data_IF_219982941881
#
_entry.id   IF_219982941881
#
_cell.length_a   1.000
_cell.length_b   1.000
_cell.length_c   1.000
_cell.angle_alpha   90.00
_cell.angle_beta   90.00
_cell.angle_gamma   90.00
#
_symmetry.space_group_name_H-M   'P 1'
#
loop_
_entity.id
_entity.type
_entity.pdbx_description
1 polymer ?
#
# COMPACT_ATOMS: atom_id res chain seq x y z
N UNK A 1 -8.58 -23.67 -8.30
CA UNK A 1 -7.51 -23.19 -8.76
C UNK A 1 -7.84 -21.64 -8.85
N UNK A 2 -7.48 -20.94 -8.20
CA UNK A 2 -7.91 -19.10 -8.60
C UNK A 2 -8.01 -19.05 -9.95
N UNK A 3 -8.95 -18.66 -10.59
CA UNK A 3 -8.86 -17.93 -12.08
C UNK A 3 -8.04 -16.63 -12.06
N UNK A 4 -7.25 -16.73 -13.27
CA UNK A 4 -6.43 -15.46 -13.22
C UNK A 4 -6.96 -14.13 -13.78
N UNK A 5 -6.56 -13.21 -13.04
CA UNK A 5 -7.48 -11.86 -13.50
C UNK A 5 -6.48 -11.36 -14.42
N UNK A 6 -5.21 -10.60 -14.05
CA UNK A 6 -4.38 -10.01 -14.48
C UNK A 6 -2.90 -10.97 -14.12
N UNK A 7 -2.21 -10.97 -15.47
CA UNK A 7 -0.84 -11.61 -15.43
C UNK A 7 0.29 -10.54 -16.49
N UNK A 8 1.75 -10.03 -15.20
CA UNK A 8 2.38 -9.37 -16.07
C UNK A 8 3.64 -10.41 -16.03
N UNK A 9 4.25 -10.49 -17.56
CA UNK A 9 5.68 -11.39 -17.34
C UNK A 9 6.16 -10.36 -18.08
N UNK A 10 7.84 -10.07 -17.50
CA UNK A 10 8.84 -9.55 -17.68
C UNK A 10 8.05 -8.20 -18.18
N UNK A 11 7.41 -7.41 -17.55
CA UNK A 11 6.87 -6.28 -17.85
C UNK A 11 8.20 -5.22 -18.09
N UNK A 12 8.47 -4.22 -18.72
CA UNK A 12 9.83 -3.58 -18.93
C UNK A 12 9.12 -2.17 -19.30
N UNK A 13 9.94 -0.96 -18.45
CA UNK A 13 9.48 0.06 -19.50
C UNK A 13 10.94 1.20 -19.51
N UNK A 14 11.04 1.52 -20.77
CA UNK A 14 12.08 2.64 -20.94
C UNK A 14 11.72 3.68 -21.38
N UNK A 15 11.91 4.92 -20.97
CA UNK A 15 11.66 6.55 -21.66
C UNK A 15 13.10 7.08 -22.00
N UNK A 16 12.95 6.52 -23.33
CA UNK A 16 14.50 7.36 -24.47
C UNK A 16 15.37 5.94 -23.81
N UNK A 17 16.92 5.99 -23.07
CA UNK A 17 17.69 5.35 -22.07
C UNK A 17 17.25 5.34 -21.08
N UNK A 18 16.60 5.79 -20.13
CA UNK A 18 15.95 5.80 -18.69
C UNK A 18 14.66 4.46 -18.60
N UNK A 19 15.63 3.51 -18.26
CA UNK A 19 14.55 2.02 -17.72
C UNK A 19 14.01 2.52 -16.48
N UNK A 20 12.48 2.47 -16.25
CA UNK A 20 11.98 2.98 -15.18
C UNK A 20 11.00 1.58 -14.35
N UNK A 21 10.66 0.56 -15.18
CA UNK A 21 10.86 -0.69 -14.59
C UNK A 21 11.12 -1.71 -15.49
N UNK A 22 11.56 -2.55 -14.53
CA UNK A 22 13.16 -3.56 -14.85
C UNK A 22 12.65 -5.22 -15.10
N UNK A 23 11.70 -5.65 -15.34
CA UNK A 23 11.02 -6.78 -15.69
C UNK A 23 10.37 -7.22 -14.64
N UNK A 24 8.83 -6.93 -14.62
CA UNK A 24 7.72 -7.29 -13.53
C UNK A 24 6.95 -8.38 -13.59
N UNK A 25 7.53 -9.57 -12.89
CA UNK A 25 6.62 -10.97 -13.00
C UNK A 25 5.71 -10.48 -11.60
N UNK A 26 4.25 -10.79 -12.42
CA UNK A 26 2.88 -10.72 -11.15
C UNK A 26 1.79 -11.47 -11.66
N UNK A 27 1.33 -11.70 -10.65
CA UNK A 27 -0.20 -12.79 -10.75
C UNK A 27 -1.09 -12.08 -10.37
N UNK A 28 -1.89 -11.54 -10.58
CA UNK A 28 -3.25 -11.19 -9.62
C UNK A 28 -4.75 -12.10 -10.05
N UNK A 29 -5.52 -12.61 -9.02
CA UNK A 29 -6.19 -13.22 -8.84
C UNK A 29 -7.34 -12.46 -9.14
N UNK A 30 -8.32 -13.36 -9.94
CA UNK A 30 -9.45 -12.94 -10.17
C UNK A 30 -10.43 -12.61 -8.88
N UNK A 31 -11.01 -11.28 -9.06
CA UNK A 31 -11.82 -10.96 -7.98
C UNK A 31 -11.21 -9.87 -7.05
N UNK A 32 -9.83 -10.55 -6.63
CA UNK A 32 -8.96 -9.90 -5.68
C UNK A 32 -8.47 -8.35 -5.73
N UNK A 33 -8.52 -7.34 -4.49
CA UNK A 33 -8.38 -6.47 -4.35
C UNK A 33 -6.88 -6.12 -4.22
N UNK A 34 -5.89 -5.58 -5.11
CA UNK A 34 -4.53 -5.53 -5.04
C UNK A 34 -4.02 -3.87 -5.27
N UNK A 35 -3.50 -3.96 -4.40
CA UNK A 35 -2.61 -2.65 -3.95
C UNK A 35 -1.04 -2.25 -4.31
N UNK A 36 -0.75 -1.75 -4.96
CA UNK A 36 0.75 -1.21 -5.73
C UNK A 36 0.66 -0.38 -4.65
N UNK A 37 1.56 -0.08 -3.64
CA UNK A 37 2.49 0.58 -2.84
C UNK A 37 4.03 1.26 -3.44
N UNK A 38 4.40 2.30 -2.83
CA UNK A 38 5.88 2.73 -2.64
C UNK A 38 6.41 4.27 -2.90
N UNK A 39 7.52 4.18 -2.79
CA UNK A 39 8.14 6.16 -2.81
C UNK A 39 7.25 6.80 -4.24
N UNK A 40 7.27 7.55 -4.39
CA UNK A 40 7.26 8.33 -5.48
C UNK A 40 8.16 8.35 -6.78
N UNK A 41 7.81 8.19 -7.71
CA UNK A 41 8.78 7.83 -8.98
C UNK A 41 9.23 6.59 -9.11
N UNK A 42 8.42 5.27 -7.79
CA UNK A 42 9.14 4.20 -7.81
C UNK A 42 8.12 3.51 -9.08
N UNK A 43 7.59 3.88 -9.93
CA UNK A 43 6.78 3.59 -11.13
C UNK A 43 5.68 2.77 -11.12
N UNK A 44 4.32 2.91 -10.23
CA UNK A 44 3.22 2.58 -9.68
C UNK A 44 2.42 3.04 -10.97
N UNK A 45 2.36 4.79 -11.01
CA UNK A 45 1.34 4.92 -12.32
C UNK A 45 2.04 4.59 -13.64
N UNK A 46 3.40 4.21 -13.56
CA UNK A 46 4.07 4.06 -14.71
C UNK A 46 2.91 2.87 -14.95
N UNK A 47 3.19 1.81 -14.15
CA UNK A 47 2.89 0.34 -14.72
C UNK A 47 1.27 0.28 -14.52
N UNK A 48 0.17 1.20 -13.65
CA UNK A 48 -1.05 1.10 -13.63
C UNK A 48 -1.41 1.62 -15.34
N UNK A 49 -0.80 2.24 -15.88
CA UNK A 49 -0.93 2.94 -17.02
C UNK A 49 -0.29 2.30 -17.97
N UNK A 50 0.39 0.95 -17.97
CA UNK A 50 0.71 0.00 -18.90
C UNK A 50 -0.24 -1.30 -18.54
N UNK A 51 -0.55 -1.32 -17.77
CA UNK A 51 -2.00 -2.12 -17.74
C UNK A 51 -3.06 -1.69 -18.18
N UNK A 52 -3.23 -0.50 -18.41
CA UNK A 52 -4.95 0.22 -18.45
C UNK A 52 -4.32 0.42 -20.36
N UNK A 53 -2.95 0.31 -20.97
CA UNK A 53 -2.73 0.40 -22.53
C UNK A 53 -2.53 2.35 -22.94
N UNK A 54 -3.07 2.62 -21.53
CA UNK A 54 -2.06 4.58 -21.68
C UNK A 54 -1.15 4.64 -21.85
N UNK A 55 0.09 3.77 -21.46
CA UNK A 55 1.00 3.79 -21.68
C UNK A 55 1.96 2.39 -22.52
N UNK A 56 2.73 2.70 -23.37
CA UNK A 56 3.24 1.29 -24.06
C UNK A 56 4.33 0.55 -23.63
N UNK A 57 3.89 -0.09 -22.99
CA UNK A 57 4.82 -1.54 -22.89
C UNK A 57 6.63 -1.78 -23.74
N UNK A 58 7.39 -1.35 -23.18
CA UNK A 58 8.86 -1.23 -24.09
C UNK A 58 9.36 -2.99 -24.66
N UNK A 59 8.91 -3.68 -23.01
CA UNK A 59 9.26 -5.29 -23.45
C UNK A 59 8.57 -6.08 -22.13
N UNK A 60 7.92 -7.13 -22.65
CA UNK A 60 7.10 -8.48 -21.68
C UNK A 60 5.72 -8.11 -22.32
N UNK A 61 4.88 -8.88 -21.42
CA UNK A 61 3.50 -9.43 -21.98
C UNK A 61 2.64 -9.05 -20.95
N UNK A 62 1.40 -8.78 -20.97
CA UNK A 62 0.17 -8.38 -20.19
C UNK A 62 -1.09 -9.21 -20.85
N UNK A 63 -1.20 -10.16 -19.79
CA UNK A 63 -2.53 -11.08 -19.68
C UNK A 63 -3.63 -10.37 -18.79
N UNK A 64 -5.18 -10.15 -19.87
CA UNK A 64 -6.45 -9.91 -18.76
C UNK A 64 -7.46 -11.09 -19.19
N UNK A 65 -7.33 -12.08 -18.31
CA UNK A 65 -8.48 -13.55 -17.99
C UNK A 65 -8.35 -14.24 -19.08
N UNK A 66 -7.07 -14.10 -19.11
CA UNK A 66 -5.97 -15.29 -20.18
C UNK A 66 -6.16 -14.28 -21.20
N UNK A 67 -6.19 -13.59 -21.70
CA UNK A 67 -6.02 -12.51 -23.00
C UNK A 67 -5.06 -11.73 -23.16
N UNK A 68 -3.99 -12.09 -24.30
CA UNK A 68 -2.97 -11.00 -24.08
C UNK A 68 -3.74 -9.72 -24.95
N UNK A 69 -2.94 -8.81 -24.06
CA UNK A 69 -3.46 -6.70 -24.19
C UNK A 69 -2.96 -6.01 -24.47
N UNK A 70 -1.57 -6.82 -24.97
CA UNK A 70 -0.15 -5.83 -25.06
C UNK A 70 -0.32 -4.77 -25.40
N UNK A 71 -0.97 -4.85 -26.77
CA UNK A 71 -1.02 -4.47 -28.01
C UNK A 71 -2.27 -3.77 -28.15
N UNK A 72 -3.04 -3.98 -27.44
CA UNK A 72 -4.96 -3.00 -27.61
C UNK A 72 -4.87 -2.03 -26.88
N UNK A 73 -5.53 -1.24 -27.86
CA UNK A 73 -6.22 -0.35 -27.31
C UNK A 73 -6.73 -0.09 -26.16
N UNK A 74 -6.47 1.10 -24.90
CA UNK A 74 -7.32 0.81 -23.48
C UNK A 74 -8.82 0.50 -23.52
N UNK A 75 -9.81 1.31 -25.04
CA UNK A 75 -11.35 0.90 -25.34
C UNK A 75 -11.20 -1.02 -25.49
N UNK A 76 -10.42 -1.62 -26.00
CA UNK A 76 -10.71 -3.08 -26.29
C UNK A 76 -9.88 -4.19 -24.72
N UNK A 77 -8.88 -3.43 -23.64
CA UNK A 77 -8.69 -4.07 -22.82
C UNK A 77 -9.50 -4.70 -22.03
N UNK A 78 -11.24 -4.50 -21.75
CA UNK A 78 -12.01 -4.53 -20.91
C UNK A 78 -11.66 -4.53 -19.27
N UNK A 79 -10.85 -2.74 -19.38
CA UNK A 79 -10.80 -2.03 -18.36
C UNK A 79 -11.52 -1.10 -18.17
N UNK A 80 -11.56 -0.31 -16.65
CA UNK A 80 -11.84 0.97 -16.42
C UNK A 80 -11.23 1.75 -15.25
N UNK A 81 -10.76 2.93 -15.50
CA UNK A 81 -9.80 3.74 -14.56
C UNK A 81 -10.52 4.86 -14.10
N UNK A 82 -9.96 4.81 -12.60
CA UNK A 82 -10.50 6.24 -12.23
C UNK A 82 -8.93 6.77 -11.36
N UNK A 83 -9.07 8.24 -12.23
CA UNK A 83 -7.82 9.03 -12.14
C UNK A 83 -8.09 9.82 -11.00
N UNK A 84 -6.72 10.13 -10.48
CA UNK A 84 -6.42 10.80 -9.46
C UNK A 84 -7.31 12.27 -9.17
N UNK A 85 -7.45 12.63 -10.76
CA UNK A 85 -8.12 13.93 -10.96
C UNK A 85 -9.62 13.95 -11.50
N UNK A 86 -10.47 12.42 -10.75
CA UNK A 86 -11.61 12.30 -11.07
C UNK A 86 -11.57 12.56 -13.02
N UNK A 87 -11.22 13.07 -13.59
CA UNK A 87 -11.29 13.31 -15.21
C UNK A 87 -12.19 13.59 -15.73
N UNK A 88 -13.37 14.23 -14.57
CA UNK A 88 -14.80 14.20 -15.13
C UNK A 88 -14.91 15.98 -15.96
N UNK A 89 -16.02 15.75 -17.06
CA UNK A 89 -16.38 16.61 -17.92
C UNK A 89 -17.64 17.50 -17.25
N UNK A 90 -16.91 19.12 -17.27
CA UNK A 90 -17.32 19.99 -16.48
C UNK A 90 -18.30 20.64 -16.75
N UNK A 91 -18.74 20.53 -17.90
CA UNK A 91 -19.62 20.73 -18.72
C UNK A 91 -20.96 20.17 -19.02
N UNK A 92 -20.87 18.72 -18.15
CA UNK A 92 -21.82 17.34 -18.69
C UNK A 92 -22.51 17.90 -17.02
N UNK A 93 -23.84 17.28 -16.92
CA UNK A 93 -24.27 17.07 -15.70
C UNK A 93 -23.54 15.41 -15.12
N UNK A 94 -24.02 14.52 -14.19
CA UNK A 94 -23.67 13.81 -13.63
C UNK A 94 -24.23 12.45 -14.33
N UNK A 95 -25.20 12.41 -15.15
CA UNK A 95 -26.00 11.48 -15.53
C UNK A 95 -25.52 11.42 -17.48
N UNK A 96 -25.03 12.65 -17.45
CA UNK A 96 -24.08 12.78 -18.89
C UNK A 96 -23.10 12.22 -18.78
N UNK A 97 -22.24 12.67 -17.60
CA UNK A 97 -21.00 12.12 -17.49
C UNK A 97 -20.87 10.55 -17.36
N UNK A 98 -21.74 9.86 -16.55
CA UNK A 98 -21.95 8.71 -16.22
C UNK A 98 -22.52 7.78 -17.57
N UNK A 99 -23.24 8.03 -18.56
CA UNK A 99 -23.47 7.74 -19.73
C UNK A 99 -22.38 7.54 -20.99
N UNK A 100 -21.63 9.03 -21.12
CA UNK A 100 -20.67 9.17 -21.74
C UNK A 100 -20.29 8.27 -22.63
N UNK A 101 -19.27 7.61 -21.98
CA UNK A 101 -18.51 6.10 -22.13
C UNK A 101 -19.42 5.24 -23.31
N UNK A 102 -20.78 4.69 -22.48
CA UNK A 102 -21.86 4.19 -23.05
C UNK A 102 -22.22 4.78 -24.80
N UNK A 103 -22.44 5.87 -25.00
CA UNK A 103 -23.02 6.39 -25.70
C UNK A 103 -21.84 6.15 -27.29
N UNK A 104 -20.47 6.04 -26.69
CA UNK A 104 -19.20 6.21 -27.42
C UNK A 104 -19.37 5.11 -27.65
N UNK A 105 -19.86 3.82 -27.13
CA UNK A 105 -19.73 2.36 -27.48
C UNK A 105 -21.10 2.25 -28.34
N UNK A 106 -22.01 3.39 -28.45
CA UNK A 106 -22.96 2.77 -29.30
C UNK A 106 -24.18 1.90 -29.02
N UNK A 107 -24.12 2.27 -27.60
CA UNK A 107 -25.42 1.20 -26.64
C UNK A 107 -26.65 1.83 -26.71
N UNK A 108 -27.61 0.60 -26.66
CA UNK A 108 -28.70 1.44 -26.82
C UNK A 108 -29.15 2.23 -25.37
N UNK A 109 -30.46 3.04 -26.08
CA UNK A 109 -30.68 4.21 -24.68
C UNK A 109 -31.55 3.60 -23.83
N UNK A 110 -32.23 2.51 -23.94
CA UNK A 110 -32.39 1.79 -22.75
C UNK A 110 -31.73 1.17 -21.72
N UNK A 111 -30.74 0.52 -22.30
CA UNK A 111 -29.64 -0.14 -21.71
C UNK A 111 -29.24 1.14 -20.76
N UNK A 112 -28.72 1.92 -21.30
CA UNK A 112 -27.54 3.23 -20.94
C UNK A 112 -28.23 3.51 -19.80
N UNK A 113 -29.72 4.04 -19.53
CA UNK A 113 -30.64 4.55 -18.52
C UNK A 113 -30.58 3.38 -17.34
N UNK A 114 -30.69 2.19 -17.89
CA UNK A 114 -30.74 0.88 -16.70
C UNK A 114 -29.20 1.25 -16.40
N UNK A 115 -28.37 0.95 -16.39
CA UNK A 115 -26.79 0.77 -16.48
C UNK A 115 -26.93 1.89 -15.35
N UNK A 116 -26.82 3.17 -16.10
CA UNK A 116 -27.07 4.74 -15.23
C UNK A 116 -27.79 4.27 -13.72
N UNK A 117 -28.79 4.33 -13.91
CA UNK A 117 -29.45 4.07 -12.82
C UNK A 117 -29.02 2.59 -11.53
N UNK A 118 -28.79 1.89 -12.50
CA UNK A 118 -28.36 1.04 -11.10
C UNK A 118 -26.47 1.66 -10.68
N UNK A 119 -26.10 1.95 -11.09
CA UNK A 119 -24.77 2.62 -10.71
C UNK A 119 -24.84 3.89 -9.60
N UNK A 120 -26.45 4.79 -10.34
CA UNK A 120 -25.92 5.49 -9.25
C UNK A 120 -26.64 4.89 -8.05
N UNK A 121 -27.59 3.98 -8.33
CA UNK A 121 -27.94 3.44 -6.76
C UNK A 121 -27.32 3.30 -6.17
N UNK A 122 -26.25 2.14 -6.38
CA UNK A 122 -25.01 1.60 -5.43
C UNK A 122 -23.77 2.80 -5.20
N UNK A 123 -23.75 3.18 -5.55
CA UNK A 123 -23.28 5.20 -5.04
C UNK A 123 -23.86 5.82 -4.42
N UNK A 124 -25.30 5.66 -4.03
CA UNK A 124 -25.73 6.84 -3.70
C UNK A 124 -26.06 8.09 -4.06
N UNK A 125 -26.18 8.12 -5.37
CA UNK A 125 -26.08 9.61 -6.19
C UNK A 125 -26.51 9.97 -7.18
N UNK A 126 -28.39 8.94 -7.03
CA UNK A 126 -29.30 9.53 -7.58
C UNK A 126 -29.83 11.21 -7.42
N UNK A 127 -30.01 11.34 -6.33
CA UNK A 127 -30.78 13.18 -6.44
C UNK A 127 -29.32 13.49 -6.67
N UNK A 128 -28.14 13.10 -7.13
CA UNK A 128 -27.10 14.73 -8.18
C UNK A 128 -27.22 14.27 -9.78
N UNK A 129 -27.75 13.42 -9.85
CA UNK A 129 -27.87 13.47 -11.58
C UNK A 129 -28.15 14.19 -12.64
N UNK A 130 -28.64 15.33 -12.10
CA UNK A 130 -28.78 16.46 -12.72
C UNK A 130 -28.06 17.59 -12.71
N UNK A 131 -27.15 17.36 -11.24
CA UNK A 131 -26.06 18.84 -11.16
C UNK A 131 -24.56 18.53 -11.95
N UNK A 132 -24.21 19.49 -12.06
CA UNK A 132 -22.89 19.46 -12.75
C UNK A 132 -21.57 19.33 -11.71
N UNK A 133 -20.26 18.56 -12.39
CA UNK A 133 -19.06 18.72 -11.51
C UNK A 133 -18.76 19.78 -10.41
N UNK A 134 -18.73 20.76 -11.01
CA UNK A 134 -18.36 21.86 -10.28
C UNK A 134 -19.78 22.43 -8.58
N UNK A 135 -20.50 21.42 -8.45
CA UNK A 135 -21.87 22.02 -7.96
C UNK A 135 -21.76 20.70 -7.10
N UNK A 136 -20.50 19.75 -7.28
CA UNK A 136 -20.01 18.72 -6.14
C UNK A 136 -19.23 18.53 -5.24
N UNK A 137 -20.07 18.38 -4.04
CA UNK A 137 -18.33 18.11 -2.76
C UNK A 137 -16.78 17.11 -3.75
N UNK A 138 -16.26 17.00 -2.99
CA UNK A 138 -14.75 16.31 -3.84
C UNK A 138 -15.12 14.72 -3.55
N UNK A 139 -15.61 14.37 -2.25
CA UNK A 139 -16.71 12.71 -2.55
C UNK A 139 -17.72 12.77 -3.10
N UNK A 140 -18.84 13.51 -3.57
CA UNK A 140 -19.56 13.04 -4.66
C UNK A 140 -19.02 13.10 -5.73
N UNK A 141 -17.67 13.96 -6.27
CA UNK A 141 -17.24 14.41 -7.67
C UNK A 141 -16.54 12.04 -7.44
N UNK A 142 -15.86 12.04 -6.57
CA UNK A 142 -15.39 10.80 -6.60
C UNK A 142 -16.07 9.73 -6.64
N UNK A 143 -16.98 9.56 -6.30
CA UNK A 143 -18.34 8.85 -6.79
C UNK A 143 -18.59 8.77 -7.99
N UNK A 144 -18.98 9.81 -9.01
CA UNK A 144 -19.09 9.94 -10.20
C UNK A 144 -18.16 9.45 -10.63
N UNK A 145 -17.13 9.77 -10.82
CA UNK A 145 -15.79 8.58 -11.62
C UNK A 145 -15.80 7.48 -11.21
N UNK A 146 -15.89 7.12 -9.36
CA UNK A 146 -16.34 5.76 -10.03
C UNK A 146 -17.59 4.99 -10.65
N UNK A 147 -18.36 5.45 -10.37
CA UNK A 147 -20.25 5.38 -11.38
C UNK A 147 -19.71 5.15 -13.11
N UNK A 148 -18.69 6.13 -13.19
CA UNK A 148 -18.37 6.30 -15.23
C UNK A 148 -17.92 4.67 -14.74
N UNK A 149 -16.79 4.00 -14.22
CA UNK A 149 -16.26 3.00 -14.28
C UNK A 149 -17.21 1.54 -14.22
N UNK A 150 -18.11 1.47 -13.12
CA UNK A 150 -18.59 0.72 -12.86
C UNK A 150 -19.92 0.78 -13.99
N UNK A 151 -20.66 1.31 -14.82
CA UNK A 151 -21.76 1.66 -15.91
C UNK A 151 -20.76 0.80 -17.54
N UNK A 152 -19.61 0.93 -17.29
CA UNK A 152 -19.01 -0.19 -18.50
C UNK A 152 -19.32 -1.27 -18.08
N UNK A 153 -19.10 -1.99 -16.73
CA UNK A 153 -19.04 -3.72 -16.35
C UNK A 153 -17.77 -3.70 -16.78
N UNK A 154 -16.53 -3.24 -16.52
CA UNK A 154 -15.13 -3.69 -17.08
C UNK A 154 -14.81 -5.03 -16.17
N UNK A 155 -13.97 -5.71 -16.62
CA UNK A 155 -12.84 -7.04 -15.65
C UNK A 155 -12.02 -6.51 -14.67
N UNK A 156 -11.54 -5.31 -15.01
CA UNK A 156 -10.59 -5.10 -14.21
C UNK A 156 -10.68 -3.65 -14.16
N UNK A 157 -11.33 -3.25 -12.91
CA UNK A 157 -10.85 -1.78 -12.00
C UNK A 157 -9.62 -1.05 -11.91
N UNK A 158 -9.02 -0.30 -12.24
CA UNK A 158 -7.54 0.79 -12.00
C UNK A 158 -7.86 1.95 -11.12
N UNK A 159 -7.25 1.98 -10.59
CA UNK A 159 -7.51 3.19 -9.23
C UNK A 159 -6.12 4.11 -9.07
N UNK A 160 -5.67 5.11 -9.91
CA UNK A 160 -5.03 6.21 -9.67
C UNK A 160 -4.70 6.87 -8.44
N UNK A 161 -4.64 7.07 -7.39
CA UNK A 161 -4.44 7.64 -6.31
C UNK A 161 -5.45 8.51 -6.31
N UNK A 162 -7.10 7.28 -6.30
CA UNK A 162 -8.36 7.93 -6.09
C UNK A 162 -8.66 9.25 -4.66
N UNK A 163 -7.90 9.26 -3.74
CA UNK A 163 -8.23 9.56 -2.97
C UNK A 163 -7.23 10.84 -2.08
N UNK A 164 -6.36 10.89 -3.07
CA UNK A 164 -5.51 11.77 -2.59
C UNK A 164 -5.59 13.05 -2.23
N UNK A 165 -6.59 13.68 -3.21
CA UNK A 165 -7.12 14.96 -3.04
C UNK A 165 -8.58 14.84 -2.41
N UNK A 166 -8.71 14.22 -1.35
CA UNK A 166 -9.57 14.47 -0.14
C UNK A 166 -8.96 14.74 1.43
N UNK A 167 -9.76 14.95 2.39
CA UNK A 167 -9.49 15.05 3.25
C UNK A 167 -9.58 14.63 4.26
N UNK A 168 -8.88 14.51 5.16
CA UNK A 168 -8.82 13.14 6.16
C UNK A 168 -9.86 12.40 6.70
N UNK A 169 -11.38 12.90 6.69
CA UNK A 169 -12.47 12.35 7.21
C UNK A 169 -13.01 11.79 6.28
N UNK A 170 -13.35 12.43 5.12
CA UNK A 170 -13.85 12.20 3.93
C UNK A 170 -12.83 10.83 3.30
N UNK A 171 -11.51 11.19 3.12
CA UNK A 171 -10.83 9.54 3.03
C UNK A 171 -11.33 8.25 3.51
N UNK A 172 -11.21 8.63 5.20
CA UNK A 172 -12.15 7.06 5.76
C UNK A 172 -13.16 7.16 5.37
N UNK A 173 -14.29 7.55 4.74
CA UNK A 173 -15.60 7.27 4.82
C UNK A 173 -15.40 6.45 3.14
N UNK A 174 -14.53 7.41 2.21
CA UNK A 174 -14.59 6.79 0.64
C UNK A 174 -13.65 5.29 0.92
N UNK A 175 -12.69 4.71 1.74
CA UNK A 175 -11.81 3.73 1.66
C UNK A 175 -13.19 2.81 2.15
N UNK A 176 -13.91 3.21 3.28
CA UNK A 176 -15.24 2.05 3.34
C UNK A 176 -16.00 1.75 2.55
N UNK A 177 -16.47 2.95 1.44
CA UNK A 177 -17.17 2.38 0.25
C UNK A 177 -16.65 2.02 -0.36
N UNK A 178 -15.21 2.22 -0.77
CA UNK A 178 -14.52 1.20 -1.74
C UNK A 178 -14.34 0.10 -1.60
N UNK A 179 -14.22 -0.20 -0.54
CA UNK A 179 -13.87 -1.53 0.20
C UNK A 179 -15.90 -2.65 0.04
N UNK A 180 -16.77 -1.72 0.24
CA UNK A 180 -18.01 -2.56 0.16
C UNK A 180 -18.25 -2.57 -1.18
N UNK A 181 -18.03 -1.52 -2.25
CA UNK A 181 -18.26 -1.99 -3.64
C UNK A 181 -17.73 -2.62 -4.04
N UNK A 182 -15.75 -3.08 -3.87
CA UNK A 182 -15.54 -4.28 -4.25
C UNK A 182 -15.93 -5.84 -4.01
N UNK A 183 -16.84 -5.77 -2.48
CA UNK A 183 -17.43 -6.80 -2.04
C UNK A 183 -18.53 -7.24 -2.61
N UNK A 184 -19.17 -6.10 -3.11
CA UNK A 184 -21.12 -5.90 -3.80
C UNK A 184 -20.49 -6.48 -5.31
N UNK A 185 -19.70 -5.90 -6.11
CA UNK A 185 -19.23 -6.30 -7.64
C UNK A 185 -18.43 -7.32 -8.09
N UNK A 186 -17.64 -7.83 -6.83
CA UNK A 186 -16.51 -8.76 -7.03
C UNK A 186 -15.18 -8.95 -7.87
N UNK A 187 -14.83 -7.70 -8.71
CA UNK A 187 -14.34 -7.64 -9.72
C UNK A 187 -13.01 -7.56 -9.18
N UNK A 188 -11.79 -7.83 -10.37
CA UNK A 188 -10.70 -7.76 -9.97
C UNK A 188 -10.31 -6.00 -9.84
N UNK A 189 -9.63 -5.88 -8.68
CA UNK A 189 -9.67 -3.91 -8.78
C UNK A 189 -7.83 -4.04 -8.64
N UNK A 190 -7.50 -2.69 -8.80
CA UNK A 190 -5.47 -2.60 -8.77
C UNK A 190 -5.96 -1.12 -8.63
N UNK A 191 -5.17 -0.63 -7.54
CA UNK A 191 -5.19 0.61 -6.50
C UNK A 191 -3.60 0.51 -6.56
N UNK A 192 -3.53 2.26 -7.03
CA UNK A 192 -2.24 2.34 -6.46
C UNK A 192 -2.51 3.54 -5.65
N UNK A 193 -2.00 3.54 -4.37
CA UNK A 193 -1.40 4.58 -3.53
C UNK A 193 -0.57 5.10 -3.12
N UNK A 194 -0.06 5.98 -2.12
CA UNK A 194 1.26 6.12 -1.01
C UNK A 194 0.64 6.48 0.51
N UNK A 195 -0.58 6.24 0.18
CA UNK A 195 -1.10 6.11 1.63
C UNK A 195 -0.89 4.63 2.24
N UNK A 196 -0.41 3.93 3.27
CA UNK A 196 -0.11 2.88 3.72
C UNK A 196 -1.09 2.40 4.77
N UNK A 197 -2.15 3.35 4.85
CA UNK A 197 -3.33 3.02 5.71
C UNK A 197 -4.50 2.41 4.64
N UNK A 198 -4.68 2.90 3.78
CA UNK A 198 -5.40 2.59 2.41
C UNK A 198 -5.20 1.24 1.88
N UNK A 199 -3.55 0.94 1.70
CA UNK A 199 -3.28 -0.28 1.29
C UNK A 199 -3.55 -1.41 2.50
N UNK A 200 -3.44 -1.62 4.10
CA UNK A 200 -3.09 -1.92 4.92
C UNK A 200 -4.85 -2.20 5.37
N UNK A 201 -6.04 -1.56 4.98
CA UNK A 201 -6.94 -1.38 4.97
C UNK A 201 -8.28 -2.03 3.57
N UNK A 202 -7.83 -2.18 2.76
CA UNK A 202 -8.31 -2.43 1.29
C UNK A 202 -7.77 -3.68 0.62
N UNK A 203 -6.77 -3.62 0.67
CA UNK A 203 -6.25 -4.93 0.06
C UNK A 203 -6.27 -6.30 0.62
N UNK A 204 -6.62 -7.35 -0.46
CA UNK A 204 -6.62 -8.59 -0.01
C UNK A 204 -4.67 -9.09 -0.10
N UNK A 205 -4.13 -8.57 -1.28
CA UNK A 205 -2.85 -8.15 -1.28
C UNK A 205 -2.31 -6.70 -1.72
N UNK A 206 -1.03 -6.83 -1.12
CA UNK A 206 -0.25 -5.38 -1.63
C UNK A 206 1.14 -5.87 -2.06
N UNK A 207 1.27 -5.01 -3.11
CA UNK A 207 2.96 -5.02 -3.85
C UNK A 207 3.32 -3.61 -3.33
N UNK A 208 4.83 -4.22 -3.18
CA UNK A 208 5.63 -3.38 -2.35
C UNK A 208 6.46 -2.72 -3.75
N UNK A 209 6.69 -1.60 -4.00
CA UNK A 209 7.53 -1.16 -5.33
C UNK A 209 8.70 -0.25 -4.72
N UNK A 210 9.86 -0.62 -5.55
CA UNK A 210 11.14 0.32 -5.37
C UNK A 210 11.72 0.14 -6.54
N UNK A 211 12.14 1.59 -6.90
CA UNK A 211 12.94 1.46 -8.05
C UNK A 211 12.54 0.75 -9.38
N UNK A 212 11.10 1.18 -9.51
CA UNK A 212 10.88 -0.01 -10.61
C UNK A 212 10.76 -1.41 -10.60
N UNK A 213 10.50 -2.30 -9.47
CA UNK A 213 10.87 -3.72 -9.18
C UNK A 213 10.01 -3.68 -7.93
N UNK A 214 9.63 -4.89 -7.84
CA UNK A 214 8.58 -5.58 -6.72
C UNK A 214 9.79 -5.92 -5.68
N UNK A 215 9.57 -5.33 -4.56
CA UNK A 215 10.40 -5.69 -3.53
C UNK A 215 9.47 -6.99 -2.50
N UNK A 216 8.51 -6.68 -2.23
CA UNK A 216 8.05 -7.40 -1.79
C UNK A 216 6.32 -8.10 -2.14
N UNK A 217 5.74 -9.12 -2.22
CA UNK A 217 4.42 -9.55 -2.66
C UNK A 217 3.37 -9.95 -1.16
N UNK A 218 2.21 -9.96 -0.75
CA UNK A 218 1.60 -10.58 0.33
C UNK A 218 0.68 -9.62 0.83
N UNK A 219 0.08 -10.31 1.28
CA UNK A 219 -0.96 -9.87 2.30
C UNK A 219 -0.57 -8.78 3.15
N UNK A 220 -1.46 -8.00 3.53
CA UNK A 220 -1.53 -6.83 4.34
C UNK A 220 -0.45 -7.24 5.76
N UNK A 221 -0.89 -8.63 6.37
CA UNK A 221 -0.58 -9.11 7.17
C UNK A 221 1.10 -9.18 7.26
N UNK A 222 1.08 -10.40 5.87
CA UNK A 222 2.66 -10.63 6.19
C UNK A 222 3.50 -10.05 5.59
N UNK A 223 3.21 -8.64 4.56
CA UNK A 223 4.50 -7.39 4.37
C UNK A 223 4.59 -6.99 5.75
N UNK A 224 3.29 -6.69 6.53
CA UNK A 224 3.53 -6.06 7.72
C UNK A 224 4.22 -6.53 9.22
N UNK A 225 4.02 -7.96 9.29
CA UNK A 225 4.48 -9.24 10.24
C UNK A 225 5.74 -9.69 9.81
N UNK A 226 6.09 -9.62 8.71
CA UNK A 226 7.49 -10.42 7.91
C UNK A 226 7.93 -9.81 6.62
N UNK A 227 8.33 -8.17 6.51
CA UNK A 227 9.00 -7.72 5.65
C UNK A 227 10.13 -8.63 5.20
N UNK A 228 10.09 -8.98 4.26
CA UNK A 228 11.32 -9.39 2.78
C UNK A 228 12.55 -8.85 3.25
N UNK A 229 12.97 -7.06 3.40
CA UNK A 229 14.11 -6.67 3.62
C UNK A 229 13.81 -5.42 4.26
N UNK A 230 14.92 -4.38 5.28
CA UNK A 230 14.61 -3.57 5.42
C UNK A 230 14.12 -1.88 4.65
N UNK A 231 14.02 -2.22 3.71
CA UNK A 231 13.10 -1.07 3.20
C UNK A 231 11.86 -1.42 3.15
N UNK A 232 11.24 -2.62 3.11
CA UNK A 232 9.98 -2.70 3.32
C UNK A 232 9.43 -2.87 4.77
N UNK A 233 10.47 -3.01 5.54
CA UNK A 233 10.14 -3.23 7.04
C UNK A 233 10.16 -1.54 7.30
N UNK A 234 10.79 -0.66 6.98
CA UNK A 234 10.72 0.70 7.34
C UNK A 234 10.24 1.61 6.43
N UNK A 235 9.28 0.97 5.22
CA UNK A 235 8.74 1.78 4.55
C UNK A 235 7.06 1.14 4.64
N UNK A 236 6.78 0.05 5.54
CA UNK A 236 5.18 -0.45 5.84
C UNK A 236 5.20 -0.24 6.91
N UNK A 237 4.29 0.46 7.93
CA UNK A 237 3.88 1.13 9.20
C UNK A 237 4.46 1.97 9.72
N UNK A 238 3.69 3.01 10.59
CA UNK A 238 3.39 4.32 11.53
C UNK A 238 3.14 4.52 12.60
N UNK A 239 4.25 4.29 13.31
CA UNK A 239 5.66 4.65 13.09
C UNK A 239 6.14 3.69 12.12
N UNK A 240 7.30 3.83 11.69
CA UNK A 240 8.42 2.72 11.31
C UNK A 240 8.70 1.58 11.82
N UNK A 241 9.33 0.51 11.27
CA UNK A 241 10.01 -0.18 12.60
C UNK A 241 11.32 0.50 12.91
N UNK A 242 11.86 0.37 13.92
CA UNK A 242 13.30 0.28 14.31
C UNK A 242 14.08 -0.81 14.12
N UNK A 243 14.92 -0.02 13.00
CA UNK A 243 16.69 -0.84 12.84
C UNK A 243 17.48 -0.37 13.24
N UNK A 244 17.82 -1.18 14.18
CA UNK A 244 18.92 -1.04 14.86
C UNK A 244 20.45 -1.74 14.50
N UNK A 245 21.45 -0.77 14.26
CA UNK A 245 22.67 -1.41 14.09
C UNK A 245 23.08 -2.49 15.18
N UNK A 246 23.24 -3.65 15.01
CA UNK A 246 23.64 -4.85 16.05
C UNK A 246 25.33 -5.58 15.02
N UNK A 247 25.57 -6.29 16.28
CA UNK A 247 26.85 -7.12 15.81
C UNK A 247 26.13 -8.61 16.27
N UNK A 248 26.19 -9.70 15.36
CA UNK A 248 25.88 -10.84 15.78
C UNK A 248 26.92 -11.63 17.06
N UNK A 249 26.22 -12.12 17.61
CA UNK A 249 27.26 -12.93 18.88
C UNK A 249 27.29 -14.68 18.80
N UNK A 250 26.51 -15.11 18.14
CA UNK A 250 26.01 -16.01 17.76
C UNK A 250 25.12 -16.82 18.25
N UNK A 251 24.57 -17.68 18.66
CA UNK A 251 23.66 -18.87 19.30
C UNK A 251 22.26 -17.94 19.60
N UNK A 252 21.50 -17.07 18.45
CA UNK A 252 20.67 -16.18 18.20
C UNK A 252 20.65 -15.26 19.67
N UNK A 253 21.94 -15.11 19.34
CA UNK A 253 21.84 -13.59 20.22
C UNK A 253 22.36 -12.49 19.65
N UNK A 254 22.44 -10.86 19.43
CA UNK A 254 22.82 -10.11 19.08
C UNK A 254 23.60 -8.71 20.29
N UNK A 255 24.15 -8.10 19.95
CA UNK A 255 24.47 -7.26 20.81
C UNK A 255 24.20 -5.82 19.98
N UNK A 256 22.88 -5.07 20.64
CA UNK A 256 22.47 -3.36 20.06
C UNK A 256 22.74 -2.53 21.16
N UNK A 257 23.62 -1.58 20.88
CA UNK A 257 23.73 -0.10 21.71
C UNK A 257 24.46 -0.58 23.11
N UNK A 258 25.50 -1.75 22.87
CA UNK A 258 25.60 -2.40 24.06
C UNK A 258 25.03 -3.46 25.19
N UNK A 259 23.64 -3.48 24.37
CA UNK A 259 22.82 -4.78 25.33
C UNK A 259 23.13 -5.73 24.47
N UNK A 260 22.98 -7.10 25.46
CA UNK A 260 23.08 -8.18 24.49
C UNK A 260 21.46 -8.51 24.60
N UNK A 261 21.01 -9.29 23.37
CA UNK A 261 19.11 -9.63 22.97
C UNK A 261 19.63 -10.91 22.34
N UNK A 262 18.47 -11.66 22.50
CA UNK A 262 18.03 -12.67 21.82
C UNK A 262 17.15 -12.35 20.76
N UNK A 263 17.47 -13.41 19.86
CA UNK A 263 16.85 -13.56 18.54
C UNK A 263 16.23 -14.79 17.72
N UNK A 264 14.90 -14.74 17.43
CA UNK A 264 14.34 -16.27 17.72
C UNK A 264 15.19 -16.85 16.27
N UNK A 265 15.85 -17.05 15.58
CA UNK A 265 16.62 -17.22 14.67
C UNK A 265 17.93 -18.28 14.87
N UNK A 266 17.83 -19.08 14.03
CA UNK A 266 19.46 -20.43 13.85
C UNK A 266 19.94 -19.50 12.65
N UNK A 267 20.74 -18.26 12.59
CA UNK A 267 21.52 -17.56 11.37
C UNK A 267 22.73 -18.86 11.19
N UNK A 268 22.69 -19.78 10.47
CA UNK A 268 23.36 -20.68 10.06
C UNK A 268 24.82 -20.03 9.19
N UNK A 269 24.22 -19.25 8.42
CA UNK A 269 25.48 -18.38 7.31
C UNK A 269 26.37 -17.34 8.37
N UNK A 270 25.54 -16.72 9.44
CA UNK A 270 26.23 -15.72 10.35
C UNK A 270 27.73 -15.90 10.92
N UNK A 271 28.90 -15.27 10.69
CA UNK A 271 30.11 -15.58 11.88
C UNK A 271 29.91 -14.54 12.82
N UNK A 272 30.28 -14.98 13.86
CA UNK A 272 30.29 -14.01 15.18
C UNK A 272 31.35 -12.36 15.14
N UNK A 273 30.69 -11.58 15.00
CA UNK A 273 31.29 -10.42 14.65
C UNK A 273 30.37 -9.70 13.42
N UNK A 274 29.98 -10.36 12.87
CA UNK A 274 28.87 -10.00 11.18
C UNK A 274 28.18 -8.68 11.87
N UNK A 275 28.32 -7.39 11.13
CA UNK A 275 27.10 -6.32 11.35
C UNK A 275 25.63 -7.06 10.81
N UNK A 276 24.70 -6.92 11.36
CA UNK A 276 23.53 -6.97 11.34
C UNK A 276 22.62 -6.03 11.59
N UNK A 277 21.33 -5.87 11.02
CA UNK A 277 20.41 -5.05 11.84
C UNK A 277 19.13 -5.77 12.30
N UNK A 278 19.06 -5.59 13.86
CA UNK A 278 18.07 -5.55 14.77
C UNK A 278 16.67 -4.89 14.29
N UNK A 279 15.26 -5.49 14.04
CA UNK A 279 14.24 -5.33 14.10
C UNK A 279 13.12 -5.18 14.85
N UNK A 280 12.55 -3.92 15.18
CA UNK A 280 11.96 -3.93 16.13
C UNK A 280 10.46 -2.87 15.75
N UNK A 281 9.37 -3.06 16.06
CA UNK A 281 8.22 -2.09 16.08
C UNK A 281 7.85 -1.18 16.94
N UNK A 282 7.76 -0.59 16.72
CA UNK A 282 7.18 0.46 18.30
C UNK A 282 5.98 0.16 19.12
N UNK A 283 4.71 -0.76 18.22
CA UNK A 283 3.89 -0.90 19.35
C UNK A 283 4.61 -2.29 20.12
N UNK A 284 5.60 -2.59 19.93
CA UNK A 284 6.20 -4.27 19.89
C UNK A 284 7.64 -3.61 21.52
N UNK A 285 7.82 -2.55 21.75
CA UNK A 285 8.45 -2.03 22.40
C UNK A 285 7.96 -1.81 23.91
N UNK A 286 7.88 -1.99 25.29
CA UNK A 286 7.89 -2.03 26.52
C UNK A 286 8.97 -1.08 27.47
N UNK A 287 8.10 -0.40 27.87
CA UNK A 287 9.23 -0.36 29.42
C UNK A 287 9.30 -1.50 30.45
N UNK A 288 10.76 -2.31 30.68
CA UNK A 288 10.80 -3.10 31.11
C UNK A 288 11.03 -2.44 32.60
N UNK A 289 10.37 -3.66 33.71
CA UNK A 289 10.39 -3.59 34.51
C UNK A 289 11.67 -4.54 35.29
N UNK A 290 13.13 -4.78 35.33
CA UNK A 290 13.40 -5.38 36.02
C UNK A 290 13.99 -6.83 35.19
N UNK A 291 13.56 -7.01 33.60
CA UNK A 291 14.04 -7.75 33.02
C UNK A 291 15.28 -7.99 32.48
N UNK A 292 16.20 -9.15 32.40
CA UNK A 292 17.43 -9.58 31.54
C UNK A 292 17.43 -9.14 30.55
N UNK A 293 16.78 -8.81 29.87
CA UNK A 293 16.82 -7.95 28.25
C UNK A 293 16.08 -7.32 28.02
N UNK A 294 16.92 -5.78 27.84
CA UNK A 294 16.52 -4.53 27.73
C UNK A 294 17.93 -3.35 27.30
N UNK A 295 16.67 -2.50 26.45
CA UNK A 295 18.18 -1.81 26.18
C UNK A 295 17.73 -0.25 26.97
N UNK A 296 18.81 0.52 27.42
CA UNK A 296 18.29 1.60 28.29
C UNK A 296 18.42 2.58 26.99
N UNK A 297 17.47 3.64 27.12
CA UNK A 297 17.08 4.79 25.97
C UNK A 297 16.60 5.94 26.65
N UNK A 298 17.37 7.08 26.17
CA UNK A 298 17.18 8.39 26.84
C UNK A 298 15.98 8.72 25.93
N UNK A 299 14.73 9.34 26.86
CA UNK A 299 13.64 9.78 25.66
C UNK A 299 13.96 11.45 25.60
N UNK A 300 13.96 11.60 24.33
CA UNK A 300 14.25 13.00 23.79
C UNK A 300 12.66 13.86 23.71
N UNK A 301 11.62 13.21 23.10
CA UNK A 301 10.67 13.80 23.18
C UNK A 301 9.67 12.59 23.37
N UNK A 302 8.63 13.37 23.47
CA UNK A 302 6.80 12.51 23.93
C UNK A 302 6.20 13.16 23.41
N UNK A 303 5.48 12.71 22.16
CA UNK A 303 4.34 12.80 21.57
C UNK A 303 3.11 11.78 21.70
N UNK A 304 1.79 13.16 22.62
CA UNK A 304 0.95 12.56 23.47
C UNK A 304 -0.01 12.71 21.92
N UNK A 305 -0.78 11.77 21.60
CA UNK A 305 -2.28 11.70 20.67
C UNK A 305 -3.24 11.28 21.13
N UNK A 306 -3.50 10.97 22.45
CA UNK A 306 -4.82 10.89 23.32
C UNK A 306 -4.77 9.21 23.07
N UNK A 307 -5.04 8.56 22.93
CA UNK A 307 -5.01 7.36 23.03
C UNK A 307 -3.75 6.18 23.45
N UNK A 308 -2.61 7.08 22.39
CA UNK A 308 -1.45 6.38 22.73
C UNK A 308 -0.09 8.04 22.50
N UNK A 309 1.00 7.57 23.35
CA UNK A 309 1.72 7.96 22.75
C UNK A 309 3.26 7.22 22.54
N UNK A 310 4.23 8.47 21.45
CA UNK A 310 5.39 7.87 21.08
C UNK A 310 6.63 8.52 21.96
N UNK A 311 7.32 7.83 22.36
CA UNK A 311 8.53 8.03 23.00
C UNK A 311 9.71 7.96 22.13
N UNK A 312 10.21 9.10 21.56
CA UNK A 312 11.38 9.37 20.74
C UNK A 312 12.63 9.12 21.83
N UNK A 313 13.20 8.33 21.27
CA UNK A 313 14.49 8.03 22.00
C UNK A 313 15.77 7.96 21.20
N UNK A 314 16.48 7.99 22.06
CA UNK A 314 18.58 7.73 21.71
C UNK A 314 19.12 6.90 22.86
N UNK A 315 19.54 5.55 21.86
CA UNK A 315 20.17 4.99 22.41
C UNK A 315 21.66 5.08 22.81
N UNK A 316 22.86 4.35 23.88
CA UNK A 316 23.81 4.74 24.03
C UNK A 316 24.84 5.27 22.79
N UNK A 317 24.98 4.78 21.76
CA UNK A 317 25.95 4.48 20.55
C UNK A 317 25.05 5.60 19.32
N UNK A 318 24.21 6.56 20.13
CA UNK A 318 23.66 7.96 19.33
C UNK A 318 22.54 7.28 18.20
N UNK A 319 21.89 6.02 18.42
CA UNK A 319 20.76 5.31 17.36
C UNK A 319 19.77 6.00 17.44
N UNK A 320 19.05 6.11 16.61
CA UNK A 320 17.20 6.67 17.29
C UNK A 320 16.23 5.54 17.57
N UNK A 321 15.25 5.29 18.45
CA UNK A 321 14.45 4.55 18.58
C UNK A 321 13.11 4.90 19.13
N UNK A 322 12.26 4.26 18.24
CA UNK A 322 10.59 4.94 19.01
C UNK A 322 9.51 4.08 19.41
N UNK A 323 9.57 3.89 20.37
CA UNK A 323 8.20 3.43 21.40
C UNK A 323 6.67 3.71 21.30
N UNK A 324 5.71 3.20 20.88
CA UNK A 324 4.89 3.19 21.13
C UNK A 324 4.69 2.95 23.13
N UNK A 325 4.12 3.98 23.83
CA UNK A 325 3.75 3.62 25.32
C UNK A 325 2.02 4.13 25.54
N UNK A 326 1.56 2.98 25.84
CA UNK A 326 0.04 3.46 26.34
C UNK A 326 -0.24 3.12 27.78
N UNK A 327 0.27 2.93 28.31
CA UNK A 327 -0.53 2.96 30.02
C UNK A 327 1.19 3.39 30.45
N UNK A 328 1.50 3.51 32.08
CA UNK A 328 2.09 3.56 33.04
C UNK A 328 2.13 5.15 33.59
N UNK A 329 2.90 4.88 34.09
CA UNK A 329 3.35 6.65 34.57
C UNK A 329 4.19 7.83 33.49
N UNK A 330 4.25 8.69 33.66
CA UNK A 330 4.05 9.91 32.77
C UNK A 330 5.43 9.87 32.35
N UNK A 331 6.18 9.83 31.15
CA UNK A 331 7.63 9.67 30.78
C UNK A 331 8.39 10.99 30.67
N UNK A 332 8.50 11.86 31.27
CA UNK A 332 8.78 12.93 30.64
C UNK A 332 10.71 12.76 29.61
N UNK A 333 10.78 13.31 28.96
CA UNK A 333 11.76 14.23 28.25
C UNK A 333 13.08 14.72 28.83
N UNK A 334 14.30 13.49 28.88
CA UNK A 334 15.13 13.31 29.28
C UNK A 334 15.40 12.52 30.38
N UNK A 335 14.46 11.38 31.00
CA UNK A 335 14.58 10.78 31.76
C UNK A 335 15.08 9.47 30.93
N UNK A 336 15.91 8.18 31.43
CA UNK A 336 15.93 7.16 30.85
C UNK A 336 15.23 5.83 31.24
N UNK A 337 14.67 5.29 30.26
CA UNK A 337 14.07 3.93 30.47
C UNK A 337 14.59 2.79 29.94
N UNK A 338 14.31 1.82 30.66
CA UNK A 338 14.38 0.38 30.05
C UNK A 338 13.68 -0.13 28.99
N UNK A 339 13.78 -0.50 27.74
CA UNK A 339 12.77 -0.65 26.97
C UNK A 339 13.22 -2.47 26.46
N UNK A 340 12.30 -3.13 26.17
CA UNK A 340 12.21 -4.44 25.96
C UNK A 340 11.31 -4.50 24.83
N UNK A 341 11.89 -5.75 23.77
CA UNK A 341 11.36 -6.36 23.00
C UNK A 341 10.30 -7.77 23.36
N UNK A 342 9.33 -7.99 23.05
CA UNK A 342 8.70 -9.30 22.95
C UNK A 342 9.48 -10.10 21.99
N UNK A 343 9.84 -11.06 22.16
CA UNK A 343 10.92 -12.38 21.47
C UNK A 343 10.33 -12.57 20.23
N UNK A 344 9.17 -13.11 19.96
CA UNK A 344 8.67 -13.49 19.03
C UNK A 344 8.30 -12.13 17.82
N UNK A 345 8.52 -11.16 18.17
CA UNK A 345 8.28 -10.09 17.64
C UNK A 345 9.65 -9.01 17.04
N UNK A 346 10.72 -9.62 17.48
CA UNK A 346 12.52 -9.49 17.26
C UNK A 346 12.50 -9.74 15.70
N UNK A 347 13.18 -9.13 15.04
CA UNK A 347 13.37 -9.05 13.68
C UNK A 347 14.55 -9.43 13.58
N UNK A 348 15.61 -10.01 12.19
CA UNK A 348 16.98 -9.97 12.62
C UNK A 348 17.13 -9.36 10.62
N UNK A 349 17.96 -8.64 10.03
CA UNK A 349 18.24 -8.63 8.96
C UNK A 349 19.88 -8.42 8.28
N UNK A 350 20.31 -9.24 7.55
CA UNK A 350 21.56 -8.98 7.42
C UNK A 350 22.52 -7.66 6.84
N UNK A 351 23.29 -7.60 6.70
CA UNK A 351 24.29 -6.61 6.61
C UNK A 351 23.68 -5.71 5.25
N UNK A 352 23.29 -6.62 4.44
CA UNK A 352 23.14 -5.91 2.80
C UNK A 352 21.24 -6.39 2.88
N UNK A 353 20.63 -5.71 4.34
CA UNK A 353 19.02 -5.58 4.17
C UNK A 353 18.11 -6.80 4.40
N UNK A 354 18.84 -8.11 3.89
CA UNK A 354 17.77 -9.02 3.57
C UNK A 354 17.08 -9.49 5.17
N UNK A 355 15.98 -10.04 5.00
CA UNK A 355 15.55 -10.51 6.12
C UNK A 355 16.45 -12.06 6.42
N UNK A 356 16.89 -12.45 7.64
CA UNK A 356 17.03 -13.85 8.27
C UNK A 356 15.72 -14.30 8.97
N UNK A 357 15.75 -15.42 8.60
CA UNK A 357 14.74 -16.25 9.16
C UNK A 357 15.48 -17.56 9.59
#
# INVERSE_FOLDING_TARGET
MNETGVVLTDIRKSFGSLEVIHGIDLRIAEGSFVVFVGPSGCGKSTLLRMIAGLEEVTDGEIEIKGRNVTDLDPSDRGIAMVFQSYALYPHMSVRENLAFGLKMARTETAEIDARVKAASAILKIDHLLDRRPGQLSGGQRQRVAIGRAIVRKPDVFLFDEPLSNLDAELRVSMRIEIARLHRELGNTMIYVTHDQTEAMTLADRIVVLRDGRVEQEGTPREVYENPANIFVAGFIGSPRMNLLGAIWLGNGRVRVAGSEMSVPIAAENLQIGDKVFFGARPEHLFVADGRAESIPAKVDFAEYLGGTQYLYCQLADGQPLIAEYRSGPAVNAGSTIMLSVDDNKRRLFSADGRRLT
#
